data_IF_505947259294
#
_entry.id   IF_505947259294
#
_cell.length_a   1.000
_cell.length_b   1.000
_cell.length_c   1.000
_cell.angle_alpha   90.00
_cell.angle_beta   90.00
_cell.angle_gamma   90.00
#
_symmetry.space_group_name_H-M   'P 1'
#
loop_
_entity.id
_entity.type
_entity.pdbx_description
1 polymer ?
#
# COMPACT_ATOMS: atom_id res chain seq x y z
N UNK A 1 -6.45 15.97 3.08
CA UNK A 1 -6.92 15.65 1.71
C UNK A 1 -8.46 15.81 1.71
N UNK A 2 -9.26 14.47 1.90
CA UNK A 2 -10.55 14.41 1.68
C UNK A 2 -11.94 15.86 2.76
N UNK A 3 -11.07 16.44 3.52
CA UNK A 3 -11.74 17.69 4.33
C UNK A 3 -11.51 18.82 3.46
N UNK A 4 -10.68 18.77 2.99
CA UNK A 4 -10.37 20.29 2.00
C UNK A 4 -10.48 20.50 0.89
N UNK A 5 -10.43 18.80 0.16
CA UNK A 5 -10.85 19.28 -1.13
C UNK A 5 -11.73 17.77 -1.73
N UNK A 6 -13.35 18.02 -2.11
CA UNK A 6 -14.48 17.19 -2.21
C UNK A 6 -13.47 16.67 -3.92
N UNK A 7 -14.11 15.50 -4.06
CA UNK A 7 -14.50 15.11 -5.76
C UNK A 7 -13.28 13.62 -5.49
N UNK A 8 -14.10 12.52 -6.19
CA UNK A 8 -13.33 10.97 -6.21
C UNK A 8 -12.47 11.11 -6.98
N UNK A 9 -12.95 11.81 -8.24
CA UNK A 9 -11.31 12.02 -9.02
C UNK A 9 -9.99 12.30 -8.69
N UNK A 10 -10.23 13.40 -7.77
CA UNK A 10 -9.07 14.30 -7.60
C UNK A 10 -7.98 12.96 -6.11
N UNK A 11 -9.47 12.26 -5.71
CA UNK A 11 -8.76 11.38 -4.27
C UNK A 11 -8.25 10.04 -4.97
N UNK A 12 -8.69 9.25 -5.92
CA UNK A 12 -8.24 8.30 -6.81
C UNK A 12 -6.66 8.94 -7.39
N UNK A 13 -6.38 9.53 -7.67
CA UNK A 13 -5.72 10.20 -8.85
C UNK A 13 -4.50 10.67 -7.74
N UNK A 14 -4.72 11.04 -6.73
CA UNK A 14 -3.79 11.41 -5.24
C UNK A 14 -3.49 9.86 -5.06
N UNK A 15 -4.31 8.91 -4.80
CA UNK A 15 -3.63 7.89 -4.23
C UNK A 15 -2.93 7.27 -5.16
N UNK A 16 -3.02 7.00 -6.26
CA UNK A 16 -2.36 7.16 -7.63
C UNK A 16 -0.45 7.37 -7.15
N UNK A 17 -0.96 8.57 -7.43
CA UNK A 17 0.80 9.82 -6.69
C UNK A 17 1.23 9.17 -5.93
N UNK A 18 0.81 9.28 -4.45
CA UNK A 18 1.18 8.88 -2.96
C UNK A 18 1.88 7.47 -3.37
N UNK A 19 1.85 6.23 -4.25
CA UNK A 19 1.87 4.95 -4.12
C UNK A 19 3.25 4.63 -5.46
N UNK A 20 3.14 5.96 -6.12
CA UNK A 20 4.10 6.04 -7.16
C UNK A 20 5.75 5.44 -6.28
N UNK A 21 6.19 4.77 -7.26
CA UNK A 21 7.74 4.03 -6.40
C UNK A 21 8.62 5.13 -7.58
N UNK A 22 8.43 5.88 -8.42
CA UNK A 22 9.65 6.09 -9.33
C UNK A 22 9.39 7.84 -9.25
N UNK A 23 10.14 8.94 -8.98
CA UNK A 23 10.00 10.19 -8.62
C UNK A 23 9.28 10.35 -10.48
N UNK A 24 9.45 10.26 -11.66
CA UNK A 24 9.43 10.46 -12.83
C UNK A 24 7.75 10.31 -12.75
N UNK A 25 7.03 8.95 -12.40
CA UNK A 25 5.84 8.56 -12.18
C UNK A 25 5.11 9.36 -11.78
N UNK A 26 5.75 10.40 -10.20
CA UNK A 26 5.05 10.79 -8.74
C UNK A 26 4.61 12.06 -10.39
N UNK A 27 5.82 12.94 -10.26
CA UNK A 27 6.27 13.79 -11.37
C UNK A 27 4.65 14.03 -12.59
N UNK A 28 4.71 12.95 -13.20
CA UNK A 28 3.60 12.99 -14.07
C UNK A 28 2.04 12.97 -13.80
N UNK A 29 1.84 12.05 -12.12
CA UNK A 29 0.65 12.66 -12.42
C UNK A 29 0.34 13.30 -11.22
N UNK A 30 1.46 14.23 -10.49
CA UNK A 30 1.51 15.44 -10.23
C UNK A 30 0.75 16.63 -11.55
N UNK A 31 1.42 16.30 -12.89
CA UNK A 31 0.82 17.22 -13.72
C UNK A 31 -0.47 17.06 -13.90
N UNK A 32 -1.22 15.90 -14.00
CA UNK A 32 -2.72 15.58 -13.87
C UNK A 32 -3.30 15.92 -12.84
N UNK A 33 -3.03 16.24 -11.29
CA UNK A 33 -3.27 16.87 -10.44
C UNK A 33 -3.26 18.08 -10.29
N UNK A 34 -2.71 18.96 -11.05
CA UNK A 34 -2.56 20.19 -11.60
C UNK A 34 -3.31 20.80 -12.80
N UNK A 35 -3.64 19.98 -13.38
CA UNK A 35 -4.67 20.17 -14.96
C UNK A 35 -5.78 19.78 -14.02
N UNK A 36 -6.47 18.90 -13.22
CA UNK A 36 -7.79 19.21 -12.44
C UNK A 36 -7.91 20.17 -11.70
N UNK A 37 -7.00 20.51 -11.04
CA UNK A 37 -6.83 21.49 -9.49
C UNK A 37 -5.88 21.76 -9.26
N UNK A 38 -5.62 23.21 -9.61
CA UNK A 38 -3.81 24.03 -9.64
C UNK A 38 -3.92 23.97 -7.82
N UNK A 39 -5.25 24.25 -7.16
CA UNK A 39 -5.24 24.55 -5.73
C UNK A 39 -4.63 23.48 -5.17
N UNK A 40 -4.77 22.43 -5.37
CA UNK A 40 -4.56 20.57 -4.63
C UNK A 40 -3.46 20.41 -5.19
N UNK A 41 -3.11 20.84 -6.06
CA UNK A 41 -1.14 20.44 -6.65
C UNK A 41 -0.60 20.93 -5.72
N UNK A 42 -0.81 22.66 -5.59
CA UNK A 42 0.13 23.41 -4.45
C UNK A 42 -0.43 23.10 -3.31
N UNK A 43 -0.87 22.78 -2.75
CA UNK A 43 -0.90 22.25 -1.48
C UNK A 43 -0.61 20.70 -1.10
N UNK A 44 -0.49 20.34 -2.22
CA UNK A 44 0.18 19.24 -1.72
C UNK A 44 1.27 18.80 -1.96
N UNK A 45 2.35 19.65 -2.61
CA UNK A 45 3.67 20.55 -2.99
C UNK A 45 3.99 21.12 -1.27
N UNK A 46 3.35 21.56 -0.87
CA UNK A 46 3.68 22.52 0.56
C UNK A 46 3.37 21.54 2.02
N UNK A 47 2.70 21.18 1.57
CA UNK A 47 2.38 19.55 2.90
C UNK A 47 3.74 19.09 3.19
N UNK A 48 4.94 18.94 1.97
CA UNK A 48 5.94 17.87 1.64
C UNK A 48 5.91 16.75 1.22
N UNK A 49 5.87 16.71 -0.15
CA UNK A 49 6.00 15.42 -0.65
C UNK A 49 6.54 14.07 0.02
N UNK A 50 7.73 14.76 1.49
CA UNK A 50 8.15 13.30 1.56
C UNK A 50 7.35 12.91 2.62
N UNK A 51 6.67 13.73 3.30
CA UNK A 51 5.56 13.13 4.40
C UNK A 51 4.31 12.25 4.26
N UNK A 52 4.18 11.85 2.81
CA UNK A 52 3.43 11.38 2.24
C UNK A 52 3.17 10.37 0.55
N UNK A 53 3.91 10.81 0.15
CA UNK A 53 4.81 10.32 -0.97
C UNK A 53 5.54 9.03 -1.04
N UNK A 54 5.28 7.64 -1.30
CA UNK A 54 6.10 6.86 -1.11
C UNK A 54 7.67 7.29 -2.08
N UNK A 55 7.87 7.38 -2.80
CA UNK A 55 8.87 8.25 -4.37
C UNK A 55 9.92 9.10 -3.53
N UNK A 56 9.23 9.94 -2.37
CA UNK A 56 10.68 11.04 -1.78
C UNK A 56 10.65 10.63 -0.44
N UNK A 57 9.97 9.12 0.06
CA UNK A 57 10.12 8.58 1.25
C UNK A 57 11.25 7.95 1.14
N UNK A 58 12.25 8.09 2.24
CA UNK A 58 13.66 7.11 2.37
C UNK A 58 14.23 6.38 2.52
N UNK A 59 12.60 5.69 3.67
CA UNK A 59 12.52 4.23 4.05
C UNK A 59 11.44 3.80 3.35
N UNK A 60 10.98 2.08 3.68
CA UNK A 60 9.80 1.98 3.06
C UNK A 60 8.30 1.90 3.88
N UNK A 61 7.57 3.06 2.97
CA UNK A 61 6.24 2.88 3.37
C UNK A 61 5.20 2.21 3.69
N UNK A 62 4.92 1.57 4.58
CA UNK A 62 4.10 0.58 4.02
C UNK A 62 2.71 0.78 4.16
N UNK A 63 1.57 0.04 3.51
CA UNK A 63 0.28 -0.05 3.13
C UNK A 63 -0.57 0.88 4.08
N UNK A 64 -0.23 1.14 5.12
CA UNK A 64 -0.89 2.01 6.00
C UNK A 64 -1.32 3.19 5.58
N UNK A 65 -2.14 3.70 4.94
CA UNK A 65 -2.08 4.99 4.49
C UNK A 65 -4.05 5.76 4.49
N UNK A 66 -4.70 4.57 4.98
CA UNK A 66 -5.94 3.96 5.34
C UNK A 66 -6.56 4.35 6.75
N UNK A 67 -7.46 5.42 7.41
CA UNK A 67 -7.90 5.14 8.85
C UNK A 67 -9.19 4.07 8.74
N UNK A 68 -8.76 3.13 7.57
CA UNK A 68 -9.87 2.32 7.42
C UNK A 68 -9.98 1.22 9.43
N UNK A 69 -8.93 0.92 9.63
CA UNK A 69 -8.59 -0.16 10.76
C UNK A 69 -9.31 0.43 11.65
N UNK A 70 -9.08 2.34 12.05
CA UNK A 70 -9.26 2.65 13.12
C UNK A 70 -10.80 3.31 12.83
N UNK A 71 -11.41 3.38 11.77
CA UNK A 71 -13.08 3.44 11.79
C UNK A 71 -13.49 2.65 11.59
N UNK A 72 -13.28 1.16 11.37
CA UNK A 72 -13.13 -0.29 11.74
C UNK A 72 -13.69 -0.50 13.15
N UNK A 73 -12.86 -0.29 13.76
CA UNK A 73 -12.61 -0.31 15.41
C UNK A 73 -13.77 0.67 16.24
N UNK A 74 -13.64 1.56 15.80
CA UNK A 74 -14.52 2.62 16.15
C UNK A 74 -16.00 2.70 15.71
N UNK A 75 -16.83 1.82 15.06
CA UNK A 75 -17.94 1.24 14.46
C UNK A 75 -18.07 0.34 14.99
N UNK A 76 -17.28 -0.97 15.23
CA UNK A 76 -16.99 -2.13 16.34
C UNK A 76 -17.63 -1.81 17.48
N UNK A 77 -16.67 -0.50 18.10
CA UNK A 77 -16.74 -0.25 19.64
C UNK A 77 -17.37 0.85 20.22
N UNK A 78 -18.58 1.35 18.82
CA UNK A 78 -19.54 2.59 19.68
C UNK A 78 -20.24 2.61 20.63
N UNK A 79 -20.71 1.22 20.73
CA UNK A 79 -21.46 0.74 22.04
C UNK A 79 -20.75 0.10 22.95
N UNK A 80 -19.56 -0.08 22.98
CA UNK A 80 -18.85 -0.72 23.96
C UNK A 80 -18.43 0.60 24.82
N UNK A 81 -17.89 1.64 24.21
CA UNK A 81 -16.91 2.99 24.45
C UNK A 81 -18.05 3.51 25.71
N UNK A 82 -19.36 3.04 25.95
CA UNK A 82 -20.32 3.59 26.51
C UNK A 82 -20.78 3.02 28.15
N UNK A 83 -19.68 2.08 27.91
CA UNK A 83 -19.20 1.34 29.59
C UNK A 83 -18.35 1.28 30.02
N UNK A 84 -18.16 1.19 31.41
CA UNK A 84 -17.13 1.15 32.31
C UNK A 84 -15.87 0.89 31.94
N UNK A 85 -15.07 1.20 31.67
CA UNK A 85 -13.36 0.59 31.27
C UNK A 85 -13.20 -0.58 31.55
N UNK A 86 -13.79 -1.13 32.92
CA UNK A 86 -13.95 -2.57 32.74
C UNK A 86 -14.25 -3.58 31.70
N UNK A 87 -15.25 -3.06 31.16
CA UNK A 87 -16.04 -4.05 30.90
C UNK A 87 -15.65 -3.57 29.14
N UNK A 88 -15.11 -2.25 28.41
CA UNK A 88 -14.56 -1.85 27.37
C UNK A 88 -13.66 -3.38 27.44
N UNK A 89 -12.86 -3.62 28.27
CA UNK A 89 -11.55 -4.17 28.40
C UNK A 89 -11.84 -5.67 27.75
N UNK A 90 -13.00 -6.17 29.12
CA UNK A 90 -13.21 -7.29 28.68
C UNK A 90 -14.56 -7.50 27.43
N UNK A 91 -15.08 -6.78 26.63
CA UNK A 91 -15.59 -6.41 25.09
C UNK A 91 -13.95 -6.35 24.15
N UNK A 92 -13.33 -5.79 24.51
CA UNK A 92 -11.91 -6.18 23.08
C UNK A 92 -11.59 -7.37 23.27
N UNK A 93 -11.69 -7.93 24.45
CA UNK A 93 -10.58 -9.17 24.72
C UNK A 93 -11.46 -10.27 24.63
N UNK A 94 -12.74 -10.43 24.10
CA UNK A 94 -13.80 -11.26 24.07
C UNK A 94 -13.46 -11.09 21.74
N UNK A 95 -13.96 -10.02 21.83
CA UNK A 95 -13.65 -9.87 20.46
C UNK A 95 -12.26 -10.42 19.38
N UNK A 96 -10.76 -9.93 20.61
CA UNK A 96 -9.91 -10.48 20.04
C UNK A 96 -10.03 -11.80 20.62
N UNK A 97 -9.81 -12.55 20.94
CA UNK A 97 -10.36 -14.03 21.27
C UNK A 97 -11.23 -14.77 19.82
N UNK A 98 -12.45 -13.77 19.82
CA UNK A 98 -13.16 -14.31 18.48
C UNK A 98 -12.51 -14.63 17.32
N UNK A 99 -11.62 -13.42 17.14
CA UNK A 99 -10.94 -13.12 15.62
C UNK A 99 -9.74 -14.10 15.61
N UNK A 100 -9.04 -14.18 16.87
CA UNK A 100 -7.86 -15.50 17.05
C UNK A 100 -8.08 -16.67 16.37
N UNK A 101 -9.04 -17.15 16.91
CA UNK A 101 -10.65 -18.83 16.76
C UNK A 101 -10.35 -18.50 15.83
N UNK A 102 -11.38 -18.13 15.05
CA UNK A 102 -11.64 -17.70 13.57
C UNK A 102 -10.37 -17.57 12.09
N UNK A 103 -9.39 -17.24 12.66
CA UNK A 103 -8.03 -17.31 12.11
C UNK A 103 -7.59 -18.39 12.15
N UNK A 104 -7.68 -19.48 13.35
CA UNK A 104 -6.80 -20.96 13.23
C UNK A 104 -7.54 -21.34 12.09
N UNK A 105 -8.85 -21.36 12.42
CA UNK A 105 -9.90 -22.30 12.10
C UNK A 105 -9.43 -21.93 10.31
N UNK A 106 -9.65 -21.03 9.96
CA UNK A 106 -9.24 -20.09 8.35
C UNK A 106 -7.84 -20.72 7.90
N UNK A 107 -7.20 -20.83 8.69
CA UNK A 107 -5.80 -21.59 8.62
C UNK A 107 -5.47 -22.46 8.87
N UNK A 108 -6.18 -23.74 9.06
CA UNK A 108 -6.60 -25.19 9.49
C UNK A 108 -6.90 -25.58 7.66
N UNK A 109 -7.75 -24.82 7.24
CA UNK A 109 -8.41 -24.84 6.18
C UNK A 109 -7.22 -24.82 4.51
N UNK A 110 -6.23 -24.21 5.28
CA UNK A 110 -5.41 -23.35 3.72
C UNK A 110 -4.17 -24.72 3.58
N UNK A 111 -4.09 -24.55 2.15
CA UNK A 111 -3.52 -26.07 1.50
C UNK A 111 -1.92 -25.34 1.47
N UNK A 112 -1.50 -24.20 1.88
CA UNK A 112 -0.52 -23.23 1.94
C UNK A 112 -0.32 -22.04 3.01
N UNK A 113 1.69 -22.45 3.24
CA UNK A 113 1.87 -21.58 3.99
C UNK A 113 1.23 -19.77 4.16
N UNK A 114 0.46 -18.92 3.00
CA UNK A 114 0.00 -18.15 2.44
C UNK A 114 -0.82 -17.59 2.35
N UNK A 115 -1.78 -16.77 3.58
CA UNK A 115 -3.03 -16.59 3.22
C UNK A 115 -3.63 -15.94 1.51
N UNK A 116 -4.60 -16.71 1.51
CA UNK A 116 -5.40 -16.58 0.10
C UNK A 116 -5.00 -14.92 -0.48
N UNK A 117 -5.21 -13.86 0.33
CA UNK A 117 -4.76 -12.82 -0.07
C UNK A 117 -3.67 -12.56 -0.90
N UNK A 118 -2.50 -13.00 -0.21
CA UNK A 118 -1.22 -13.11 0.02
C UNK A 118 -0.88 -14.15 -1.62
N UNK A 119 -1.73 -15.07 -2.08
CA UNK A 119 -1.20 -16.30 -2.77
C UNK A 119 -1.59 -15.06 -4.22
N UNK A 120 -2.77 -15.16 -3.96
CA UNK A 120 -3.51 -14.28 -5.19
C UNK A 120 -2.69 -13.49 -5.76
N UNK A 121 -2.32 -12.46 -4.74
CA UNK A 121 -1.07 -11.38 -4.86
C UNK A 121 -0.01 -12.33 -5.99
N UNK A 122 0.33 -12.76 -5.00
CA UNK A 122 1.53 -13.49 -5.70
C UNK A 122 1.63 -14.12 -7.01
N UNK A 123 0.39 -14.87 -6.98
CA UNK A 123 0.04 -15.53 -8.52
C UNK A 123 -0.06 -14.09 -9.40
N UNK A 124 -0.70 -13.42 -8.93
CA UNK A 124 -1.01 -12.09 -10.16
C UNK A 124 0.81 -11.69 -10.53
N UNK A 125 1.54 -11.51 -9.47
CA UNK A 125 2.71 -11.06 -9.64
C UNK A 125 3.54 -12.12 -10.36
N UNK A 126 3.63 -13.10 -10.40
CA UNK A 126 4.28 -14.53 -11.03
C UNK A 126 3.64 -14.47 -12.81
N UNK A 127 2.23 -14.18 -12.70
CA UNK A 127 1.93 -14.03 -14.22
C UNK A 127 2.19 -12.74 -14.83
N UNK A 128 2.74 -11.70 -14.31
CA UNK A 128 3.03 -10.60 -14.87
C UNK A 128 4.66 -10.75 -15.26
N UNK A 129 5.20 -11.15 -14.37
CA UNK A 129 6.80 -11.91 -14.57
C UNK A 129 7.05 -12.99 -15.68
N UNK A 130 6.07 -13.11 -16.11
CA UNK A 130 6.34 -14.10 -17.79
C UNK A 130 6.30 -13.03 -18.76
N UNK A 131 6.11 -11.80 -18.93
CA UNK A 131 5.93 -10.74 -19.79
C UNK A 131 7.85 -10.01 -19.66
N UNK A 132 8.03 -10.59 -18.61
CA UNK A 132 9.64 -9.66 -18.34
C UNK A 132 10.68 -10.18 -19.58
N UNK A 133 12.00 -9.56 -20.05
CA UNK A 133 12.91 -9.64 -20.66
C UNK A 133 13.95 -9.63 -19.53
N UNK A 134 14.52 -10.50 -19.59
CA UNK A 134 15.39 -10.56 -18.22
C UNK A 134 16.96 -10.78 -18.75
N UNK A 135 17.86 -10.09 -18.71
CA UNK A 135 19.12 -9.98 -19.83
C UNK A 135 20.35 -10.14 -18.00
N UNK A 136 21.00 -11.23 -17.91
CA UNK A 136 21.63 -11.56 -16.85
C UNK A 136 22.98 -10.50 -17.04
N UNK A 137 23.29 -9.79 -15.97
CA UNK A 137 24.83 -8.85 -15.79
C UNK A 137 25.52 -9.64 -14.97
N UNK A 138 25.33 -10.33 -13.85
CA UNK A 138 26.03 -11.11 -13.14
C UNK A 138 25.29 -12.45 -12.32
N UNK A 139 26.34 -12.90 -11.47
CA UNK A 139 25.12 -14.28 -10.54
C UNK A 139 23.89 -13.72 -9.79
N UNK A 140 24.05 -12.00 -9.51
CA UNK A 140 23.03 -11.82 -8.63
C UNK A 140 22.07 -10.36 -9.21
N UNK A 141 22.74 -9.61 -10.32
CA UNK A 141 22.49 -8.49 -11.07
C UNK A 141 21.77 -8.77 -12.52
N UNK A 142 20.42 -8.26 -12.43
CA UNK A 142 19.78 -8.93 -13.53
C UNK A 142 19.17 -7.64 -14.26
N UNK A 143 19.23 -6.94 -15.52
CA UNK A 143 18.59 -6.10 -16.29
C UNK A 143 17.06 -6.48 -16.22
N UNK A 144 16.08 -5.88 -16.33
CA UNK A 144 14.78 -6.45 -16.47
C UNK A 144 13.83 -5.02 -16.81
N UNK A 145 13.47 -5.90 -18.37
CA UNK A 145 12.76 -5.13 -19.02
C UNK A 145 11.40 -5.11 -19.24
N UNK A 146 10.19 -4.73 -19.24
CA UNK A 146 8.84 -4.89 -19.28
C UNK A 146 8.57 -3.27 -20.36
N UNK A 147 6.89 -3.16 -20.62
CA UNK A 147 7.05 -2.06 -21.46
C UNK A 147 6.80 -0.98 -20.95
N UNK A 148 6.82 -0.96 -19.07
CA UNK A 148 7.04 -0.32 -18.36
C UNK A 148 8.11 0.10 -17.58
N UNK A 149 8.83 -1.21 -17.29
CA UNK A 149 9.96 -1.28 -15.99
C UNK A 149 11.02 -1.49 -17.10
N UNK A 150 12.22 -0.50 -16.69
CA UNK A 150 13.46 -0.74 -17.56
C UNK A 150 14.25 -0.61 -16.30
N UNK A 151 15.04 -1.40 -15.65
CA UNK A 151 15.86 -1.75 -14.33
C UNK A 151 16.38 -2.75 -14.39
N UNK A 152 17.38 -1.90 -13.49
CA UNK A 152 18.25 -2.94 -12.70
C UNK A 152 18.12 -3.73 -11.14
N UNK A 153 18.05 -4.73 -11.12
CA UNK A 153 17.75 -5.87 -10.04
C UNK A 153 18.43 -7.00 -9.38
N UNK A 154 18.83 -7.04 -8.12
CA UNK A 154 19.84 -7.22 -7.57
C UNK A 154 19.34 -7.90 -6.40
N UNK A 155 19.13 -9.54 -6.70
CA UNK A 155 18.57 -10.42 -5.95
C UNK A 155 19.28 -10.54 -4.47
N UNK A 156 20.59 -10.47 -4.39
CA UNK A 156 21.34 -10.43 -2.80
C UNK A 156 20.61 -9.48 -2.12
N UNK A 157 21.08 -7.93 -2.86
CA UNK A 157 20.31 -6.89 -1.93
C UNK A 157 18.88 -6.90 -1.61
N UNK A 158 18.24 -7.59 -2.63
CA UNK A 158 16.78 -7.12 -2.80
C UNK A 158 16.31 -5.86 -3.20
N UNK A 159 17.03 -5.37 -4.50
CA UNK A 159 17.08 -4.31 -4.64
C UNK A 159 16.75 -4.22 -6.18
N UNK A 160 15.84 -3.08 -6.67
CA UNK A 160 15.67 -2.53 -8.24
C UNK A 160 15.48 -1.28 -8.04
N UNK A 161 16.36 -0.90 -9.13
CA UNK A 161 16.47 0.92 -9.58
C UNK A 161 15.20 1.47 -9.69
N UNK A 162 14.17 0.50 -10.00
CA UNK A 162 12.59 1.10 -10.04
C UNK A 162 12.03 1.22 -8.41
N UNK A 163 13.07 1.29 -7.42
CA UNK A 163 12.38 0.87 -6.08
C UNK A 163 11.61 0.57 -5.96
N UNK A 164 11.13 -0.65 -6.71
CA UNK A 164 9.92 -2.31 -6.42
C UNK A 164 10.74 -3.44 -6.62
N UNK A 165 10.82 -3.77 -5.06
CA UNK A 165 10.76 -5.68 -4.97
C UNK A 165 10.27 -5.87 -4.36
#
# INVERSE_FOLDING_TARGET
MKTKFRGVEVHDIFYKCSKAYRVVEFNQIMGQIKGINVRVAQYLIEVDPKKWARSHFDGRRYYIMTTNIAECLNSILKVARELPATKLVDHIHGLLQKWFWERREATVKMSTPLTNWAEKRLRGRSNKSRCYRVHPVNLYEHHVVDGYLNGLVNLSDKTCTCRKF
#
